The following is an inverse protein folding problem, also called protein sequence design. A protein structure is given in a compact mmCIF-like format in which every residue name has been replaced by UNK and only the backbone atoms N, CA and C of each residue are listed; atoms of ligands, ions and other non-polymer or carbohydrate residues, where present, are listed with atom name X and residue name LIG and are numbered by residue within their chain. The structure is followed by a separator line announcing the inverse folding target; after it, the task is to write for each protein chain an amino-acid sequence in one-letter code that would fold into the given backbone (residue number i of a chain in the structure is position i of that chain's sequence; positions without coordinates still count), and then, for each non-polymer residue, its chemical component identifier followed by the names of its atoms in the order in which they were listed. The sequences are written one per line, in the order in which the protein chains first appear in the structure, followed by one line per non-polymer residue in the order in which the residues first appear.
data_IF_470082887178
#
_entry.id   IF_470082887178
#
_cell.length_a   1.000
_cell.length_b   1.000
_cell.length_c   1.000
_cell.angle_alpha   90.00
_cell.angle_beta   90.00
_cell.angle_gamma   90.00
#
_symmetry.space_group_name_H-M   'P 1'
#
loop_
_entity.id
_entity.type
_entity.pdbx_description
1 polymer ?
#
# COMPACT_ATOMS: atom_id res chain seq x y z
N UNK A 1 -4.63 -28.14 -13.30
CA UNK A 1 -4.30 -26.37 -13.60
C UNK A 1 -5.61 -25.80 -13.34
N UNK A 2 -6.22 -25.19 -12.00
CA UNK A 2 -7.07 -23.99 -12.18
C UNK A 2 -6.75 -22.70 -12.30
N UNK A 3 -6.78 -21.97 -13.40
CA UNK A 3 -6.60 -20.38 -12.85
C UNK A 3 -7.56 -19.95 -12.29
N UNK A 4 -7.15 -18.68 -11.25
CA UNK A 4 -8.09 -18.51 -10.35
C UNK A 4 -9.73 -17.46 -11.38
N UNK A 5 -9.05 -17.36 -12.21
CA UNK A 5 -10.51 -16.71 -13.66
C UNK A 5 -11.20 -17.88 -13.67
N UNK A 6 -11.44 -19.07 -13.02
CA UNK A 6 -12.45 -20.18 -12.90
C UNK A 6 -12.99 -20.62 -12.05
N UNK A 7 -12.23 -20.19 -11.11
CA UNK A 7 -12.67 -20.27 -9.69
C UNK A 7 -13.86 -19.42 -8.88
N UNK A 8 -14.81 -20.60 -8.83
CA UNK A 8 -16.55 -19.89 -8.40
C UNK A 8 -16.29 -19.36 -7.22
N UNK A 9 -16.22 -17.67 -6.62
CA UNK A 9 -16.11 -17.13 -5.59
C UNK A 9 -17.16 -17.30 -4.17
N UNK A 10 -17.87 -17.79 -5.03
CA UNK A 10 -18.99 -18.16 -3.71
C UNK A 10 -18.78 -19.26 -2.50
N UNK A 11 -17.88 -20.15 -3.11
CA UNK A 11 -17.23 -20.87 -1.87
C UNK A 11 -16.68 -20.36 -0.91
N UNK A 12 -16.00 -19.01 -1.18
CA UNK A 12 -15.21 -18.57 -0.52
C UNK A 12 -15.42 -17.14 0.52
N UNK A 13 -15.47 -17.19 1.78
CA UNK A 13 -16.08 -15.78 2.88
C UNK A 13 -15.00 -14.57 2.25
N UNK A 14 -13.89 -15.23 1.99
CA UNK A 14 -12.93 -14.22 2.40
C UNK A 14 -11.92 -14.12 1.16
N UNK A 15 -11.29 -12.89 0.46
CA UNK A 15 -10.10 -13.27 -0.66
C UNK A 15 -9.06 -12.52 -0.18
N UNK A 16 -8.16 -12.51 -0.60
CA UNK A 16 -6.69 -11.93 -0.03
C UNK A 16 -5.68 -11.58 -1.32
N UNK A 17 -5.77 -10.51 -1.69
CA UNK A 17 -4.60 -10.45 -2.69
C UNK A 17 -3.48 -9.78 -2.18
N UNK A 18 -2.77 -10.66 -2.11
CA UNK A 18 -1.03 -10.44 -1.29
C UNK A 18 -0.36 -9.51 -2.57
N UNK A 19 0.94 -8.80 -1.89
CA UNK A 19 2.17 -7.99 -2.91
C UNK A 19 1.97 -8.73 -4.11
N UNK A 20 1.59 -8.62 -5.50
CA UNK A 20 1.66 -9.34 -7.00
C UNK A 20 1.53 -8.19 -7.83
N UNK A 21 2.23 -8.80 -8.87
CA UNK A 21 1.37 -7.86 -10.26
C UNK A 21 0.29 -8.22 -10.47
N UNK A 22 -0.49 -7.32 -10.47
CA UNK A 22 -2.08 -7.19 -11.23
C UNK A 22 -2.16 -6.75 -12.45
N UNK A 23 -0.96 -6.23 -12.91
CA UNK A 23 -1.46 -5.81 -14.28
C UNK A 23 -2.44 -6.88 -15.41
N UNK A 24 -2.52 -8.00 -15.22
CA UNK A 24 -3.40 -8.80 -15.93
C UNK A 24 -4.45 -9.36 -15.22
N UNK A 25 -5.02 -8.44 -14.65
CA UNK A 25 -6.37 -8.73 -13.86
C UNK A 25 -7.29 -7.82 -14.20
N UNK A 26 -7.83 -8.25 -15.57
CA UNK A 26 -8.48 -7.61 -16.68
C UNK A 26 -10.12 -6.84 -15.84
N UNK A 27 -10.79 -6.20 -15.80
CA UNK A 27 -11.92 -5.58 -16.04
C UNK A 27 -12.92 -6.63 -15.05
N UNK A 28 -13.03 -7.79 -16.14
CA UNK A 28 -14.61 -8.81 -15.82
C UNK A 28 -14.09 -9.38 -14.34
N UNK A 29 -12.57 -9.50 -13.64
CA UNK A 29 -12.51 -10.29 -12.74
C UNK A 29 -12.27 -9.14 -11.25
N UNK A 30 -12.16 -7.81 -11.79
CA UNK A 30 -12.55 -6.42 -11.16
C UNK A 30 -14.37 -6.92 -10.96
N UNK A 31 -15.57 -6.91 -11.87
CA UNK A 31 -16.72 -6.83 -11.76
C UNK A 31 -17.37 -8.28 -11.03
N UNK A 32 -16.29 -9.02 -11.61
CA UNK A 32 -16.69 -10.45 -10.44
C UNK A 32 -16.25 -10.65 -9.05
N UNK A 33 -15.13 -9.68 -8.73
CA UNK A 33 -15.24 -9.18 -7.28
C UNK A 33 -15.69 -8.11 -6.61
N UNK A 34 -16.49 -7.16 -7.51
CA UNK A 34 -17.39 -5.92 -7.21
C UNK A 34 -18.21 -7.07 -6.37
N UNK A 35 -18.99 -7.77 -7.59
CA UNK A 35 -20.56 -8.42 -7.44
C UNK A 35 -20.56 -9.36 -5.63
N UNK A 36 -19.37 -10.04 -6.10
CA UNK A 36 -19.06 -10.84 -5.04
C UNK A 36 -18.92 -9.92 -3.55
N UNK A 37 -17.72 -9.16 -3.36
CA UNK A 37 -18.27 -8.26 -1.93
C UNK A 37 -19.27 -7.49 -1.73
N UNK A 38 -20.10 -7.31 -2.61
CA UNK A 38 -21.85 -6.55 -2.84
C UNK A 38 -22.39 -7.89 -2.19
N UNK A 39 -22.43 -9.02 -2.36
CA UNK A 39 -23.00 -10.59 -1.66
C UNK A 39 -22.89 -10.82 -0.62
N UNK A 40 -21.37 -9.65 0.08
CA UNK A 40 -21.18 -9.93 1.38
C UNK A 40 -19.85 -10.48 2.05
N UNK A 41 -18.55 -10.40 0.73
CA UNK A 41 -17.92 -11.18 1.08
C UNK A 41 -16.60 -10.19 0.94
N UNK A 42 -15.42 -10.45 2.14
CA UNK A 42 -14.72 -9.43 2.16
C UNK A 42 -13.54 -9.98 1.65
N UNK A 43 -12.83 -8.49 0.78
CA UNK A 43 -11.89 -8.61 0.01
C UNK A 43 -10.96 -7.76 0.88
N UNK A 44 -9.42 -8.41 1.07
CA UNK A 44 -8.14 -7.78 2.00
C UNK A 44 -7.20 -7.95 1.18
N UNK A 45 -6.67 -6.56 1.07
CA UNK A 45 -5.38 -6.32 -0.21
C UNK A 45 -4.21 -5.81 0.38
N UNK A 46 -2.88 -6.47 0.08
CA UNK A 46 -1.67 -6.14 1.16
C UNK A 46 -0.91 -5.24 -0.49
N UNK A 47 -0.20 -3.99 0.26
CA UNK A 47 0.90 -3.43 -0.83
C UNK A 47 0.02 -3.15 -2.34
N UNK A 48 0.90 -3.95 -3.43
CA UNK A 48 -0.12 -3.46 -4.56
C UNK A 48 -0.94 -4.31 -4.80
N UNK A 49 -1.31 -5.29 -3.85
CA UNK A 49 -3.00 -5.46 -3.96
C UNK A 49 -4.13 -4.29 -3.02
N UNK A 50 -3.48 -4.00 -2.56
CA UNK A 50 -4.15 -2.62 -1.83
C UNK A 50 -3.98 -1.43 -2.47
N UNK A 51 -3.03 -1.39 -3.51
CA UNK A 51 -3.03 -0.15 -4.76
C UNK A 51 -4.21 -0.60 -5.65
N UNK A 52 -4.13 -1.61 -6.10
CA UNK A 52 -5.22 -2.52 -7.27
C UNK A 52 -6.87 -2.08 -6.86
N UNK A 53 -6.94 -2.78 -5.69
CA UNK A 53 -7.92 -2.25 -4.80
C UNK A 53 -8.74 -0.87 -4.52
N UNK A 54 -7.76 0.36 -4.83
CA UNK A 54 -8.17 1.15 -4.75
C UNK A 54 -8.27 2.06 -6.27
N UNK A 55 -7.64 1.84 -7.42
CA UNK A 55 -7.59 1.65 -8.71
C UNK A 55 -8.92 1.27 -8.63
N UNK A 56 -9.82 0.28 -8.46
CA UNK A 56 -10.96 -0.55 -8.99
C UNK A 56 -11.58 -0.05 -8.03
N UNK A 57 -11.86 1.04 -7.53
CA UNK A 57 -12.93 1.91 -6.52
C UNK A 57 -13.57 0.61 -5.22
N UNK A 58 -12.97 -0.30 -4.93
CA UNK A 58 -13.40 -1.04 -4.10
C UNK A 58 -12.78 -0.89 -2.42
N UNK A 59 -12.20 0.54 -2.46
CA UNK A 59 -11.60 1.07 -0.86
C UNK A 59 -12.47 3.17 -1.59
N UNK A 60 -13.06 3.54 -0.93
CA UNK A 60 -12.86 5.05 -0.79
C UNK A 60 -12.01 5.35 -0.31
N UNK A 61 -10.86 5.64 -0.92
CA UNK A 61 -9.70 6.15 -0.57
C UNK A 61 -8.59 6.92 -1.88
N UNK A 62 -7.89 7.85 -1.85
CA UNK A 62 -7.12 8.15 -2.97
C UNK A 62 -5.75 7.49 -2.41
N UNK A 63 -4.97 7.57 -3.61
CA UNK A 63 -3.60 7.09 -3.28
C UNK A 63 -2.40 9.14 -3.32
N UNK A 64 -2.51 9.08 -1.99
CA UNK A 64 -1.62 10.10 -1.95
C UNK A 64 0.24 10.00 -2.26
N UNK A 65 0.82 10.53 -3.48
CA UNK A 65 1.62 10.26 -3.62
C UNK A 65 2.68 11.30 -2.93
N UNK A 66 3.36 10.83 -1.96
CA UNK A 66 4.65 11.80 -1.06
C UNK A 66 5.62 12.49 -1.62
N UNK A 67 5.77 12.33 -3.15
CA UNK A 67 6.33 12.92 -4.15
C UNK A 67 5.87 14.44 -4.63
N UNK A 68 4.46 14.12 -4.53
CA UNK A 68 3.62 15.46 -4.94
C UNK A 68 3.72 16.80 -3.81
N UNK A 69 4.30 16.54 -2.54
CA UNK A 69 4.22 17.51 -1.50
C UNK A 69 5.19 18.21 -1.17
N UNK A 70 5.78 18.31 -2.50
CA UNK A 70 7.58 19.56 -2.28
C UNK A 70 6.73 20.72 -2.40
N UNK A 71 6.19 20.60 -1.72
CA UNK A 71 6.00 22.00 -0.44
C UNK A 71 7.21 22.34 0.40
N UNK A 72 7.95 21.20 0.48
CA UNK A 72 9.42 21.14 1.07
C UNK A 72 10.25 21.72 0.75
N UNK A 73 10.10 22.35 -0.08
CA UNK A 73 11.16 23.16 -1.10
C UNK A 73 11.43 24.91 -0.60
N UNK A 74 11.25 24.79 0.89
CA UNK A 74 11.72 25.46 1.81
C UNK A 74 13.37 24.81 1.77
N UNK A 75 14.09 26.32 1.38
CA UNK A 75 15.76 25.79 1.52
C UNK A 75 16.05 25.41 2.52
N UNK A 76 16.48 24.34 3.15
CA UNK A 76 16.66 24.13 4.70
C UNK A 76 17.31 25.23 5.17
N UNK A 77 17.19 25.52 6.23
CA UNK A 77 17.36 26.88 7.11
C UNK A 77 18.35 26.96 7.07
N UNK A 78 19.43 28.15 6.49
CA UNK A 78 20.65 28.10 6.34
C UNK A 78 21.78 28.02 7.70
N UNK A 79 22.06 27.22 8.07
CA UNK A 79 22.27 26.68 9.34
C UNK A 79 23.45 27.67 9.66
N UNK A 80 23.32 28.87 10.62
CA UNK A 80 24.10 29.99 10.96
C UNK A 80 25.18 28.92 12.17
N UNK A 81 26.22 29.07 11.34
CA UNK A 81 27.56 27.91 11.45
C UNK A 81 27.87 28.34 13.48
N UNK A 82 27.01 27.80 14.41
CA UNK A 82 27.08 27.74 15.63
C UNK A 82 28.36 27.00 16.00
N UNK A 83 29.15 27.27 16.53
CA UNK A 83 29.94 26.74 17.58
C UNK A 83 29.28 25.39 18.29
N UNK A 84 30.02 24.33 18.08
CA UNK A 84 29.72 23.44 19.21
C UNK A 84 31.16 22.02 18.94
N UNK A 85 31.62 22.72 19.52
CA UNK A 85 33.13 21.99 19.90
C UNK A 85 32.76 21.14 21.09
N UNK A 86 32.19 19.90 20.64
CA UNK A 86 31.97 18.74 21.53
C UNK A 86 31.22 17.71 21.22
N UNK A 87 30.65 16.67 20.40
CA UNK A 87 29.50 15.67 20.01
C UNK A 87 29.10 15.71 21.73
N UNK A 88 27.98 15.18 21.84
CA UNK A 88 27.68 14.14 23.28
C UNK A 88 28.25 12.99 23.19
N UNK A 89 28.47 12.06 24.26
CA UNK A 89 29.39 10.97 24.36
C UNK A 89 28.12 10.25 23.51
N UNK A 90 28.78 9.28 22.72
CA UNK A 90 27.40 8.18 22.12
C UNK A 90 27.30 6.78 23.60
N UNK A 91 26.42 6.73 24.21
CA UNK A 91 26.14 5.35 24.47
C UNK A 91 26.67 4.18 23.92
N UNK A 92 27.77 3.46 24.17
CA UNK A 92 27.79 2.35 23.58
C UNK A 92 26.71 1.11 23.60
N UNK A 93 26.35 0.18 22.53
CA UNK A 93 25.16 -0.86 22.98
C UNK A 93 25.54 -1.98 22.66
N UNK A 94 27.23 -2.05 24.20
CA UNK A 94 27.83 -3.33 24.13
C UNK A 94 27.71 -3.76 25.28
N UNK A 95 26.88 -4.09 26.59
CA UNK A 95 26.69 -4.53 27.30
C UNK A 95 25.44 -5.34 27.58
N UNK A 96 25.60 -6.42 27.46
CA UNK A 96 24.49 -8.04 27.65
C UNK A 96 25.18 -8.14 28.74
#
# INVERSE_FOLDING_TARGET
MGTLRTADLARYTHIILPDGNYASLGEDMAKSLDTWVKAGGTLIGTKRGSLWMVKNNFVATEIIDDRIDSGLDAPPPKDKKGDNKNPPPRLSYAQK
#
